data_IF_417784214522
#
_entry.id   IF_417784214522
#
_cell.length_a   1.000
_cell.length_b   1.000
_cell.length_c   1.000
_cell.angle_alpha   90.00
_cell.angle_beta   90.00
_cell.angle_gamma   90.00
#
_symmetry.space_group_name_H-M   'P 1'
#
loop_
_entity.id
_entity.type
_entity.pdbx_description
1 polymer ?
#
# COMPACT_ATOMS: atom_id res chain seq x y z
N UNK A 1 10.92 -35.62 -11.07
CA UNK A 1 11.23 -34.86 -9.93
C UNK A 1 10.12 -34.92 -8.71
N UNK A 2 9.93 -35.12 -8.03
CA UNK A 2 8.86 -35.33 -6.56
C UNK A 2 8.05 -34.30 -6.32
N UNK A 3 7.39 -34.37 -5.62
CA UNK A 3 6.35 -33.23 -5.18
C UNK A 3 7.08 -32.76 -3.88
N UNK A 4 7.74 -33.47 -3.35
CA UNK A 4 8.34 -32.87 -2.02
C UNK A 4 9.90 -32.16 -2.38
N UNK A 5 10.66 -32.37 -3.25
CA UNK A 5 11.85 -31.98 -3.96
C UNK A 5 11.03 -30.23 -4.13
N UNK A 6 10.46 -30.08 -4.78
CA UNK A 6 9.70 -28.96 -5.13
C UNK A 6 9.44 -28.22 -4.03
N UNK A 7 8.77 -29.11 -2.86
CA UNK A 7 8.41 -28.03 -1.61
C UNK A 7 9.40 -27.73 -1.07
N UNK A 8 10.70 -28.45 -1.15
CA UNK A 8 11.84 -28.14 -0.63
C UNK A 8 12.79 -27.11 -0.59
N UNK A 9 12.60 -26.99 -2.27
CA UNK A 9 13.37 -25.71 -2.58
C UNK A 9 12.34 -24.27 -2.92
N UNK A 10 10.48 -24.22 -2.71
CA UNK A 10 10.50 -22.97 -2.88
C UNK A 10 10.32 -22.51 -1.54
N UNK A 11 10.77 -24.28 -0.37
CA UNK A 11 10.68 -23.13 1.19
C UNK A 11 12.39 -22.63 1.55
N UNK A 12 13.35 -23.07 0.88
CA UNK A 12 14.45 -22.48 0.81
C UNK A 12 14.27 -21.42 0.26
N UNK A 13 13.95 -21.53 -1.66
CA UNK A 13 14.05 -20.04 -1.65
C UNK A 13 13.11 -18.73 -0.76
N UNK A 14 11.97 -19.01 -0.06
CA UNK A 14 11.32 -18.33 0.11
C UNK A 14 12.23 -17.95 2.18
N UNK A 15 12.46 -18.47 2.21
CA UNK A 15 13.59 -18.39 3.49
C UNK A 15 14.77 -17.46 2.45
N UNK A 16 15.56 -17.40 1.96
CA UNK A 16 16.24 -16.63 1.00
C UNK A 16 15.65 -15.47 0.94
N UNK A 17 14.51 -15.49 0.59
CA UNK A 17 13.81 -13.74 0.22
C UNK A 17 13.46 -13.23 1.23
N UNK A 18 13.01 -13.93 2.43
CA UNK A 18 12.67 -13.09 3.87
C UNK A 18 14.54 -12.92 4.47
N UNK A 19 15.24 -13.60 4.30
CA UNK A 19 16.70 -13.22 5.21
C UNK A 19 17.04 -11.68 4.19
N UNK A 20 16.68 -11.96 2.95
CA UNK A 20 16.89 -10.56 2.08
C UNK A 20 16.18 -9.25 2.56
N UNK A 21 15.05 -9.53 2.51
CA UNK A 21 13.79 -8.27 3.12
C UNK A 21 14.09 -8.08 4.44
N UNK A 22 14.53 -8.91 5.08
CA UNK A 22 15.11 -8.54 6.49
C UNK A 22 16.29 -7.33 6.88
N UNK A 23 17.36 -7.53 5.56
CA UNK A 23 18.26 -6.77 5.14
C UNK A 23 18.29 -5.60 4.74
N UNK A 24 16.61 -5.39 3.89
CA UNK A 24 16.18 -4.58 3.04
C UNK A 24 17.18 -4.60 2.27
N UNK A 25 17.60 -5.70 1.53
CA UNK A 25 18.18 -5.71 0.40
C UNK A 25 17.06 -6.41 -0.83
N UNK A 26 16.16 -6.69 -0.59
CA UNK A 26 14.65 -7.26 -1.86
C UNK A 26 14.63 -6.64 -2.71
N UNK A 27 15.04 -6.37 -3.98
CA UNK A 27 13.97 -5.55 -4.31
C UNK A 27 12.40 -5.33 -4.73
N UNK A 28 12.26 -5.09 -4.49
CA UNK A 28 10.39 -4.08 -4.33
C UNK A 28 9.98 -3.84 -5.04
N UNK A 29 8.85 -3.93 -5.98
CA UNK A 29 8.24 -3.32 -7.15
C UNK A 29 7.79 -1.51 -6.24
N UNK A 30 8.41 -0.82 -6.43
CA UNK A 30 8.10 0.70 -5.79
C UNK A 30 6.79 1.16 -6.57
N UNK A 31 5.87 2.17 -5.89
CA UNK A 31 4.68 2.74 -6.19
C UNK A 31 5.67 4.10 -7.03
N UNK A 32 4.44 5.00 -7.94
CA UNK A 32 4.63 5.95 -8.55
C UNK A 32 5.60 6.91 -7.88
N UNK A 33 6.16 7.37 -8.36
CA UNK A 33 7.10 8.57 -7.54
C UNK A 33 7.92 8.18 -6.63
N UNK A 34 8.34 6.89 -6.94
CA UNK A 34 9.65 6.42 -6.50
C UNK A 34 9.98 5.57 -7.70
N UNK A 35 11.83 5.46 -7.28
CA UNK A 35 12.72 5.19 -8.68
C UNK A 35 13.33 4.32 -8.10
N UNK A 36 14.24 2.85 -8.65
CA UNK A 36 15.32 2.60 -7.93
C UNK A 36 16.24 3.20 -8.73
N UNK A 37 17.69 3.78 -8.39
CA UNK A 37 18.85 3.98 -8.48
C UNK A 37 19.40 3.07 -8.98
N UNK A 38 20.75 3.65 -10.23
CA UNK A 38 21.56 2.44 -10.61
C UNK A 38 22.06 1.17 -9.74
N UNK A 39 22.36 2.11 -8.36
CA UNK A 39 22.62 1.45 -7.17
C UNK A 39 21.76 0.46 -6.55
N UNK A 40 20.73 0.33 -7.37
CA UNK A 40 19.42 -0.22 -6.43
C UNK A 40 19.32 0.16 -5.33
N UNK A 41 19.30 1.25 -4.54
CA UNK A 41 18.23 1.88 -3.85
C UNK A 41 17.06 2.78 -4.37
N UNK A 42 16.51 2.95 -3.48
CA UNK A 42 15.20 3.47 -3.64
C UNK A 42 15.37 5.14 -3.50
N UNK A 43 15.38 5.87 -4.45
CA UNK A 43 15.11 7.84 -4.66
C UNK A 43 13.75 8.04 -4.89
N UNK A 44 13.78 9.01 -4.45
CA UNK A 44 12.37 9.93 -5.45
C UNK A 44 12.81 9.81 -7.07
N UNK A 45 11.33 9.97 -7.45
CA UNK A 45 11.04 10.18 -9.06
C UNK A 45 11.81 11.47 -9.37
N UNK A 46 13.15 11.19 -10.54
CA UNK A 46 13.95 12.64 -10.81
C UNK A 46 12.49 13.80 -11.50
N UNK A 47 11.59 12.91 -12.17
CA UNK A 47 10.55 13.92 -12.28
C UNK A 47 10.00 14.51 -11.41
N UNK A 48 10.32 16.26 -11.43
CA UNK A 48 9.20 17.25 -10.89
C UNK A 48 8.50 16.95 -10.68
N UNK A 49 7.65 17.08 -11.85
CA UNK A 49 6.08 16.84 -11.79
C UNK A 49 5.15 15.76 -10.92
N UNK A 50 5.89 14.05 -10.80
CA UNK A 50 5.55 13.74 -10.50
C UNK A 50 5.37 13.93 -9.28
N UNK A 51 6.51 14.53 -8.63
CA UNK A 51 6.99 14.80 -7.05
C UNK A 51 5.87 15.63 -6.69
N UNK A 52 5.92 17.23 -6.98
CA UNK A 52 5.25 17.84 -6.97
C UNK A 52 3.53 17.63 -6.95
N UNK A 53 3.13 16.27 -7.72
CA UNK A 53 1.98 16.10 -7.71
C UNK A 53 1.59 15.13 -6.50
N UNK A 54 2.27 14.15 -5.93
CA UNK A 54 2.42 13.36 -4.47
C UNK A 54 2.58 14.34 -3.69
N UNK A 55 3.45 15.46 -3.17
CA UNK A 55 3.45 16.91 -2.19
C UNK A 55 2.23 17.00 -2.17
N UNK A 56 1.38 17.74 -3.23
CA UNK A 56 -0.03 18.13 -3.46
C UNK A 56 -0.97 17.41 -2.54
N UNK A 57 -0.86 16.00 -3.26
CA UNK A 57 -2.57 15.36 -2.56
C UNK A 57 -1.84 15.13 -1.05
N UNK A 58 -0.88 14.45 -0.20
CA UNK A 58 -0.88 15.47 0.75
C UNK A 58 -0.70 16.45 1.80
N UNK A 59 -0.32 17.28 0.70
CA UNK A 59 -0.61 18.62 1.73
C UNK A 59 -2.19 18.98 1.82
N UNK A 60 -2.79 18.73 0.25
CA UNK A 60 -4.08 18.25 0.79
C UNK A 60 -5.10 17.49 1.49
N UNK A 61 -4.47 16.31 1.79
CA UNK A 61 -5.29 15.54 2.56
C UNK A 61 -5.37 16.24 4.24
N UNK A 62 -3.67 16.59 4.82
CA UNK A 62 -3.31 17.24 5.73
C UNK A 62 -4.96 18.42 6.09
N UNK A 63 -5.25 19.60 4.84
CA UNK A 63 -5.89 20.56 5.07
C UNK A 63 -7.56 19.52 5.09
N UNK A 64 -8.01 18.90 4.04
CA UNK A 64 -9.05 18.34 3.88
C UNK A 64 -9.46 16.85 4.95
N UNK A 65 -8.47 16.43 5.14
CA UNK A 65 -8.33 14.74 6.20
C UNK A 65 -9.46 13.91 5.23
N UNK A 66 -9.54 14.20 3.79
CA UNK A 66 -10.79 13.42 3.21
C UNK A 66 -10.36 12.84 2.10
N UNK A 67 -10.17 11.56 1.61
CA UNK A 67 -9.21 11.37 0.60
C UNK A 67 -10.64 11.79 -0.90
N UNK A 68 -11.66 11.48 -0.53
CA UNK A 68 -12.64 11.99 -1.87
C UNK A 68 -12.86 13.58 -1.86
N UNK A 69 -12.48 13.87 -0.70
CA UNK A 69 -12.19 15.90 -0.99
C UNK A 69 -11.39 15.93 -1.71
N UNK A 70 -10.11 15.17 -1.28
CA UNK A 70 -9.51 15.39 -2.33
C UNK A 70 -8.95 15.05 -3.53
N UNK A 71 -9.44 14.25 -3.98
CA UNK A 71 -10.33 13.54 -5.22
C UNK A 71 -10.90 14.29 -6.15
N UNK A 72 -11.55 15.51 -5.26
CA UNK A 72 -12.44 15.94 -6.24
C UNK A 72 -11.48 17.59 -6.29
N UNK A 73 -11.03 17.89 -5.45
CA UNK A 73 -10.33 19.28 -5.49
C UNK A 73 -9.24 18.47 -6.41
N UNK A 74 -8.59 17.29 -6.56
CA UNK A 74 -7.80 17.28 -7.69
C UNK A 74 -8.58 16.94 -9.32
N UNK A 75 -9.72 16.41 -9.31
CA UNK A 75 -10.94 17.10 -10.80
C UNK A 75 -10.94 17.86 -10.93
N UNK A 76 -11.41 18.67 -9.93
CA UNK A 76 -12.10 20.37 -9.65
C UNK A 76 -10.84 21.06 -10.87
N UNK A 77 -9.57 21.19 -10.47
CA UNK A 77 -8.45 21.56 -11.49
C UNK A 77 -7.72 20.90 -12.20
N UNK A 78 -8.06 19.48 -12.74
CA UNK A 78 -7.64 18.76 -14.06
C UNK A 78 -6.86 18.17 -13.60
N UNK A 79 -6.12 17.54 -12.90
CA UNK A 79 -5.03 17.38 -12.03
C UNK A 79 -5.15 15.75 -11.89
N UNK A 80 -4.45 14.98 -12.98
CA UNK A 80 -4.03 14.17 -12.96
C UNK A 80 -2.87 13.33 -11.77
N UNK A 81 -3.02 11.91 -11.79
CA UNK A 81 -2.25 11.20 -10.79
C UNK A 81 -1.31 10.70 -11.66
N UNK A 82 -0.44 10.58 -10.77
CA UNK A 82 0.65 9.30 -11.40
C UNK A 82 0.61 7.83 -11.19
N UNK A 83 0.40 7.15 -12.49
CA UNK A 83 0.56 5.41 -12.21
C UNK A 83 1.58 5.07 -12.29
N UNK A 84 1.86 4.51 -11.94
CA UNK A 84 3.11 3.13 -11.99
C UNK A 84 2.38 1.76 -12.79
N UNK A 85 2.40 1.39 -13.74
CA UNK A 85 1.40 0.03 -14.35
C UNK A 85 2.18 -0.95 -13.97
N UNK A 86 1.83 -2.14 -13.28
CA UNK A 86 2.37 -2.99 -12.77
C UNK A 86 2.50 -4.26 -13.38
N UNK A 87 2.13 -4.51 -14.57
CA UNK A 87 2.01 -5.20 -15.77
C UNK A 87 2.50 -4.20 -16.83
N UNK A 88 3.63 -4.93 -17.69
CA UNK A 88 3.93 -4.03 -18.79
C UNK A 88 5.14 -4.72 -19.50
N UNK A 89 5.66 -4.17 -20.37
CA UNK A 89 7.05 -4.67 -21.04
C UNK A 89 7.71 -2.93 -20.43
N UNK A 90 9.04 -3.96 -19.78
CA UNK A 90 9.50 -2.92 -19.01
C UNK A 90 10.10 -1.58 -19.92
N UNK A 91 10.17 -0.72 -19.87
CA UNK A 91 9.88 0.19 -18.69
C UNK A 91 8.97 0.25 -17.70
N UNK A 92 8.17 -0.07 -17.05
CA UNK A 92 6.97 0.80 -16.73
C UNK A 92 6.97 2.04 -16.00
N UNK A 93 7.12 2.68 -17.30
CA UNK A 93 7.24 4.26 -17.12
C UNK A 93 5.55 4.87 -16.58
N UNK A 94 5.89 5.88 -15.81
CA UNK A 94 4.40 6.72 -15.18
C UNK A 94 3.62 7.69 -16.15
N UNK A 95 2.22 6.55 -16.06
CA UNK A 95 1.55 7.04 -16.66
C UNK A 95 0.34 8.20 -15.87
N UNK A 96 0.13 8.89 -16.32
CA UNK A 96 -0.82 10.24 -16.11
C UNK A 96 -2.34 9.30 -16.01
N UNK A 97 -3.12 9.08 -15.17
CA UNK A 97 -4.46 8.81 -15.11
C UNK A 97 -5.25 10.26 -14.42
N UNK A 98 -6.48 10.14 -14.63
CA UNK A 98 -7.57 10.71 -13.83
C UNK A 98 -7.66 10.35 -12.34
N UNK A 99 -7.66 11.55 -11.45
CA UNK A 99 -7.93 11.16 -10.45
C UNK A 99 -9.25 10.37 -9.65
N UNK A 100 -9.03 9.36 -8.69
CA UNK A 100 -9.88 8.49 -8.44
C UNK A 100 -9.82 8.25 -6.95
N UNK A 101 -10.52 8.07 -5.88
CA UNK A 101 -10.71 8.04 -4.53
C UNK A 101 -10.10 6.38 -4.32
N UNK A 102 -9.95 5.69 -5.02
CA UNK A 102 -9.12 4.75 -4.83
C UNK A 102 -7.36 4.42 -4.78
N UNK A 103 -7.62 5.57 -5.89
CA UNK A 103 -5.89 5.94 -6.47
C UNK A 103 -5.64 6.86 -4.96
N UNK A 104 -6.04 7.89 -4.98
CA UNK A 104 -6.08 8.51 -3.83
C UNK A 104 -6.04 7.73 -2.25
N UNK A 105 -6.30 7.15 -2.03
CA UNK A 105 -6.52 6.10 -0.99
C UNK A 105 -5.20 5.29 -1.06
N UNK A 106 -4.85 4.57 -2.38
CA UNK A 106 -3.65 3.52 -2.48
C UNK A 106 -2.23 4.18 -2.05
N UNK A 107 -2.60 5.96 -2.32
CA UNK A 107 -1.12 6.79 -2.15
C UNK A 107 -1.24 6.58 -0.85
N UNK A 108 -2.08 7.26 -0.28
CA UNK A 108 -2.23 7.66 1.49
C UNK A 108 -2.22 6.12 2.13
N UNK A 109 -2.25 5.28 1.69
CA UNK A 109 -2.01 3.72 2.29
C UNK A 109 -0.71 3.49 2.42
N UNK A 110 0.16 3.69 1.59
CA UNK A 110 1.32 3.15 1.11
C UNK A 110 2.16 3.65 1.66
N UNK A 111 3.35 2.60 2.72
CA UNK A 111 3.92 3.33 3.73
C UNK A 111 5.44 3.36 3.11
N UNK A 112 5.56 3.27 2.03
CA UNK A 112 6.56 3.35 1.16
C UNK A 112 7.02 4.92 0.50
N UNK A 113 5.95 5.60 0.91
CA UNK A 113 5.93 7.35 0.89
C UNK A 113 6.46 7.98 1.62
N UNK A 114 6.52 7.41 3.21
CA UNK A 114 6.59 7.13 4.25
C UNK A 114 8.40 7.04 4.62
N UNK A 115 9.27 6.84 3.70
CA UNK A 115 10.50 6.24 3.35
C UNK A 115 10.85 4.62 4.06
N UNK A 116 9.68 4.18 4.46
CA UNK A 116 9.35 2.63 5.20
C UNK A 116 9.34 2.10 4.12
N UNK A 117 10.87 0.63 4.32
CA UNK A 117 11.02 -0.14 3.59
C UNK A 117 9.78 -1.46 4.10
N UNK A 118 9.05 -2.20 3.54
CA UNK A 118 8.44 -3.10 3.86
C UNK A 118 7.87 -4.27 3.47
N UNK A 119 8.20 -5.68 4.02
CA UNK A 119 7.73 -6.82 3.95
C UNK A 119 6.91 -7.58 4.40
N UNK A 120 6.11 -8.19 3.42
CA UNK A 120 4.91 -8.54 4.35
C UNK A 120 3.79 -8.72 4.14
N UNK A 121 3.33 -7.43 3.33
CA UNK A 121 2.25 -6.78 3.78
C UNK A 121 0.77 -7.27 3.53
N UNK A 122 1.19 -8.85 2.76
CA UNK A 122 0.03 -9.51 2.25
C UNK A 122 0.40 -11.23 2.70
N UNK A 123 -0.56 -11.67 3.44
CA UNK A 123 -0.71 -13.31 3.20
C UNK A 123 -1.68 -14.05 2.28
N UNK A 124 -0.91 -14.79 2.27
CA UNK A 124 -2.12 -15.57 1.07
C UNK A 124 -2.29 -16.79 1.91
N UNK A 125 -3.40 -16.40 2.85
CA UNK A 125 -4.85 -17.48 3.74
C UNK A 125 -5.23 -18.18 2.83
N UNK A 126 -4.97 -19.24 2.63
CA UNK A 126 -5.44 -20.05 1.34
C UNK A 126 -6.15 -19.45 0.23
N UNK A 127 -7.24 -20.50 -0.05
CA UNK A 127 -7.82 -19.76 -1.46
C UNK A 127 -9.11 -20.68 -1.80
N UNK A 128 -9.78 -20.32 -2.37
CA UNK A 128 -11.34 -21.02 -3.28
C UNK A 128 -10.99 -21.95 -4.34
N UNK A 129 -11.11 -23.11 -5.17
CA UNK A 129 -11.32 -23.48 -5.91
C UNK A 129 -13.05 -22.85 -6.89
N UNK A 130 -12.77 -22.35 -7.94
CA UNK A 130 -14.23 -21.83 -8.94
C UNK A 130 -13.53 -22.22 -10.54
N UNK A 131 -14.53 -22.79 -10.59
CA UNK A 131 -14.78 -23.53 -11.87
C UNK A 131 -13.32 -24.28 -12.14
N UNK A 132 -12.95 -25.18 -11.36
CA UNK A 132 -11.85 -25.88 -11.71
C UNK A 132 -10.26 -25.18 -11.61
N UNK A 133 -10.53 -23.69 -11.31
CA UNK A 133 -9.04 -22.83 -11.44
C UNK A 133 -8.82 -22.50 -9.56
N UNK A 134 -7.83 -23.20 -8.80
CA UNK A 134 -7.63 -22.51 -7.75
C UNK A 134 -7.14 -20.91 -7.53
N UNK A 135 -7.86 -20.52 -7.13
CA UNK A 135 -7.85 -18.74 -6.85
C UNK A 135 -7.32 -18.42 -5.43
N UNK A 136 -5.88 -17.90 -5.14
CA UNK A 136 -5.85 -17.58 -3.94
C UNK A 136 -6.04 -16.75 -3.03
N UNK A 137 -6.70 -16.76 -1.89
CA UNK A 137 -7.07 -15.47 -1.16
C UNK A 137 -5.59 -14.79 -0.39
N UNK A 138 -5.92 -13.37 -0.82
CA UNK A 138 -4.87 -12.68 -0.48
C UNK A 138 -5.75 -11.83 0.80
N UNK A 139 -4.64 -12.05 1.59
CA UNK A 139 -5.47 -10.82 3.21
C UNK A 139 -3.92 -10.14 3.33
N UNK A 140 -4.89 -8.50 3.59
CA UNK A 140 -3.83 -7.47 4.00
C UNK A 140 -3.68 -7.27 5.11
N UNK A 141 -2.36 -7.38 5.43
CA UNK A 141 -1.84 -7.80 7.21
C UNK A 141 -1.87 -6.56 7.82
N UNK A 142 -2.28 -6.50 8.86
CA UNK A 142 -2.09 -5.27 9.53
C UNK A 142 -0.53 -4.81 9.99
N UNK A 143 -0.61 -3.35 10.26
CA UNK A 143 1.07 -2.88 10.19
C UNK A 143 1.53 -3.28 11.57
N UNK A 144 1.12 -3.51 12.36
CA UNK A 144 2.30 -4.36 13.41
C UNK A 144 2.53 -5.91 13.34
N UNK A 145 2.16 -6.13 12.43
CA UNK A 145 2.16 -7.77 12.20
C UNK A 145 3.01 -8.08 10.57
N UNK A 146 3.87 -6.97 9.93
CA UNK A 146 4.22 -6.95 8.95
C UNK A 146 5.45 -7.59 9.43
N UNK A 147 6.19 -8.80 8.38
CA UNK A 147 7.34 -8.78 8.77
C UNK A 147 8.83 -8.50 9.13
N UNK A 148 8.61 -7.73 8.02
CA UNK A 148 9.65 -6.45 7.91
C UNK A 148 9.15 -5.20 7.66
N UNK A 149 9.70 -4.43 9.00
CA UNK A 149 9.47 -2.54 8.92
C UNK A 149 10.67 -1.58 8.79
N UNK A 150 11.25 -1.87 8.17
CA UNK A 150 12.32 -0.59 8.59
C UNK A 150 12.00 0.73 7.84
N UNK A 151 11.65 1.59 9.19
CA UNK A 151 11.90 2.91 9.04
C UNK A 151 12.65 3.56 8.48
N UNK A 152 12.48 4.68 7.76
CA UNK A 152 13.87 5.77 7.51
C UNK A 152 14.77 5.16 6.01
N UNK A 153 14.02 4.35 5.69
CA UNK A 153 15.39 3.45 5.00
C UNK A 153 15.43 3.60 3.48
N UNK A 154 14.81 4.74 3.23
CA UNK A 154 15.11 5.85 2.19
C UNK A 154 13.99 7.25 2.24
N UNK A 155 14.54 8.19 1.47
CA UNK A 155 13.84 9.31 1.22
C UNK A 155 12.19 9.20 0.96
N UNK A 156 11.21 9.73 2.12
CA UNK A 156 9.90 9.59 1.90
C UNK A 156 9.38 11.39 1.59
N UNK A 157 8.26 11.17 0.75
CA UNK A 157 7.45 12.28 0.74
C UNK A 157 6.79 13.04 1.98
N UNK A 158 6.36 11.86 3.05
CA UNK A 158 6.10 12.25 4.84
C UNK A 158 7.09 11.99 5.35
N UNK A 159 7.11 11.83 6.57
CA UNK A 159 7.39 11.18 7.89
C UNK A 159 6.81 9.72 8.50
N UNK A 160 6.87 8.83 9.28
CA UNK A 160 6.56 7.92 9.42
C UNK A 160 5.65 8.16 10.23
N UNK A 161 5.75 9.31 11.21
CA UNK A 161 4.55 9.94 12.15
C UNK A 161 3.48 10.52 11.40
N UNK A 162 3.69 11.28 10.08
CA UNK A 162 2.42 11.86 9.72
C UNK A 162 1.90 10.81 9.06
N UNK A 163 2.53 9.48 8.56
CA UNK A 163 1.97 8.47 7.58
C UNK A 163 0.57 7.77 8.70
N UNK A 164 1.58 7.68 9.77
CA UNK A 164 0.38 7.20 11.00
C UNK A 164 -1.04 7.99 11.83
N UNK A 165 -0.62 9.03 11.81
CA UNK A 165 -2.21 9.98 11.82
C UNK A 165 -2.66 10.08 10.61
N UNK A 166 -2.45 10.17 9.23
CA UNK A 166 -3.23 9.67 8.41
C UNK A 166 -3.60 8.54 7.94
N UNK A 167 -2.77 7.46 8.68
CA UNK A 167 -3.93 6.06 8.82
C UNK A 167 -5.06 6.16 10.00
N UNK A 168 -4.49 6.70 11.42
CA UNK A 168 -5.94 7.21 12.24
C UNK A 168 -6.96 7.60 11.40
N UNK A 169 -6.48 8.80 10.49
CA UNK A 169 -7.69 9.75 9.95
C UNK A 169 -8.78 8.97 9.25
N UNK A 170 -7.49 7.99 8.24
CA UNK A 170 -8.25 7.68 7.14
C UNK A 170 -9.63 6.45 7.74
N UNK A 171 -8.95 5.67 9.40
CA UNK A 171 -10.09 4.69 9.97
C UNK A 171 -10.54 5.21 10.59
N UNK A 172 -10.83 6.67 11.17
CA UNK A 172 -11.86 7.48 11.43
C UNK A 172 -12.95 7.71 10.95
N UNK A 173 -12.44 7.97 9.67
CA UNK A 173 -13.71 8.70 8.46
C UNK A 173 -14.12 7.11 8.33
N UNK A 174 -13.82 5.54 8.55
CA UNK A 174 -14.66 4.62 7.57
C UNK A 174 -15.38 4.37 9.13
N UNK A 175 -15.46 4.51 10.28
CA UNK A 175 -15.66 4.59 11.41
C UNK A 175 -17.08 5.42 11.09
N UNK A 176 -17.03 6.36 10.82
CA UNK A 176 -17.85 7.38 10.61
C UNK A 176 -19.08 7.70 9.66
N UNK A 177 -18.28 6.61 8.60
CA UNK A 177 -18.83 6.54 7.24
C UNK A 177 -19.77 5.14 7.50
N UNK A 178 -19.57 4.02 8.50
CA UNK A 178 -20.52 2.67 8.84
C UNK A 178 -21.63 3.42 10.04
N UNK A 179 -21.05 4.07 10.93
CA UNK A 179 -21.80 4.54 11.70
C UNK A 179 -22.94 5.59 11.79
N UNK A 180 -22.78 6.29 10.15
CA UNK A 180 -24.28 7.02 9.34
C UNK A 180 -25.07 6.06 8.45
N UNK A 181 -24.46 5.26 8.58
CA UNK A 181 -24.83 4.25 7.13
C UNK A 181 -25.36 2.96 7.83
N UNK A 182 -26.55 2.96 9.09
CA UNK A 182 -26.99 1.90 9.57
C UNK A 182 -28.65 1.74 8.82
N UNK A 183 -28.41 1.36 7.65
CA UNK A 183 -29.48 1.64 6.73
C UNK A 183 -29.29 0.63 5.52
N UNK A 184 -30.19 -0.82 6.06
CA UNK A 184 -30.52 -1.78 5.00
C UNK A 184 -29.62 -2.48 4.65
N UNK A 185 -29.46 -3.90 4.86
CA UNK A 185 -28.47 -4.98 4.69
C UNK A 185 -28.76 -4.83 2.77
N UNK A 186 -27.68 -4.80 1.86
CA UNK A 186 -27.86 -4.59 0.58
C UNK A 186 -27.34 -6.57 0.47
N UNK A 187 -28.00 -7.57 0.06
CA UNK A 187 -26.98 -8.69 0.09
C UNK A 187 -26.82 -8.70 -1.58
N UNK A 188 -25.23 -8.44 -1.59
CA UNK A 188 -24.01 -8.37 -2.83
C UNK A 188 -22.90 -8.49 -1.60
N UNK A 189 -22.14 -9.63 -1.97
CA UNK A 189 -20.94 -9.42 -1.15
C UNK A 189 -19.79 -8.69 -1.56
N UNK A 190 -19.40 -7.72 -0.71
CA UNK A 190 -18.38 -7.24 -0.26
C UNK A 190 -17.76 -7.06 0.83
N UNK A 191 -16.55 -7.82 1.06
CA UNK A 191 -15.82 -8.11 1.89
C UNK A 191 -15.55 -6.85 2.94
N UNK A 192 -16.04 -6.77 3.61
CA UNK A 192 -15.26 -5.28 4.66
C UNK A 192 -14.48 -5.90 5.21
N UNK A 193 -13.08 -5.44 5.28
CA UNK A 193 -11.94 -5.92 5.88
C UNK A 193 -11.44 -4.67 7.14
N UNK A 194 -12.38 -5.21 8.15
CA UNK A 194 -12.28 -5.17 9.39
C UNK A 194 -10.89 -4.95 10.07
N UNK A 195 -9.93 -3.61 10.11
CA UNK A 195 -8.76 -4.02 10.68
C UNK A 195 -8.83 -3.48 12.18
N UNK A 196 -8.52 -4.98 12.63
CA UNK A 196 -8.30 -4.78 14.55
C UNK A 196 -7.03 -3.58 15.35
N UNK A 197 -7.41 -2.74 15.40
CA UNK A 197 -6.90 -1.66 16.46
C UNK A 197 -6.42 -2.51 17.74
N UNK A 198 -5.48 -2.97 18.16
CA UNK A 198 -5.04 -3.57 19.72
C UNK A 198 -4.86 -2.53 20.33
N UNK A 199 -5.77 -1.84 21.18
CA UNK A 199 -5.43 -0.97 21.98
C UNK A 199 -4.68 -1.67 23.29
N UNK A 200 -3.23 -1.09 23.45
CA UNK A 200 -2.43 -1.87 24.90
C UNK A 200 -3.18 -1.24 25.74
N UNK A 201 -4.11 -1.52 26.49
CA UNK A 201 -4.36 -0.90 27.98
C UNK A 201 -2.71 -1.18 28.89
N UNK A 202 -1.80 0.08 29.52
CA UNK A 202 -0.89 -0.70 30.39
C UNK A 202 -1.58 -0.66 31.66
N UNK A 203 -1.38 -1.50 32.46
CA UNK A 203 -1.75 -1.77 33.72
C UNK A 203 -0.39 -1.97 34.56
N UNK A 204 -0.18 -1.55 35.29
CA UNK A 204 1.20 -1.70 36.12
C UNK A 204 1.21 -0.20 36.88
#
# INVERSE_FOLDING_TARGET
MSEAELHQIKQRLHQGERQKAARGELRLPVPAGLAHDRSGEIILNPDEQVQARLGLVFAKFRELHSARAVMRYLRKNDLPLPVRPLLGPAPHDVVWRQADSSRVLSILQNPAYAGAYVYGRRRVDGGRIRHGVYRPRTTKVAIADWEVCLQAAHPGYIGWEEFMENQRRLANNINRYEAGHSGVPRKGGHCCRAWPFVGGAVAG
#
